data_IF_234345251989
#
_entry.id   IF_234345251989
#
_cell.length_a   1.000
_cell.length_b   1.000
_cell.length_c   1.000
_cell.angle_alpha   90.00
_cell.angle_beta   90.00
_cell.angle_gamma   90.00
#
_symmetry.space_group_name_H-M   'P 1'
#
loop_
_entity.id
_entity.type
_entity.pdbx_description
1 polymer ?
#
# COMPACT_ATOMS: atom_id res chain seq x y z
N UNK A 1 -9.52 11.26 4.87
CA UNK A 1 -10.37 12.57 5.40
C UNK A 1 -9.46 13.47 5.21
N UNK A 2 -8.06 13.44 5.74
CA UNK A 2 -6.90 14.27 5.95
C UNK A 2 -6.72 14.86 3.82
N UNK A 3 -6.78 14.06 3.30
CA UNK A 3 -6.64 14.80 1.80
C UNK A 3 -7.62 15.88 1.46
N UNK A 4 -8.72 15.02 1.65
CA UNK A 4 -9.73 16.38 1.37
C UNK A 4 -10.30 17.35 1.91
N UNK A 5 -9.60 17.01 3.39
CA UNK A 5 -9.19 18.45 3.89
C UNK A 5 -8.80 19.42 3.07
N UNK A 6 -6.96 19.13 3.32
CA UNK A 6 -6.20 19.98 2.45
C UNK A 6 -6.46 20.49 1.13
N UNK A 7 -7.04 19.75 0.31
CA UNK A 7 -8.04 20.11 -0.91
C UNK A 7 -8.46 21.23 -0.97
N UNK A 8 -9.67 21.26 0.25
CA UNK A 8 -10.61 22.05 -0.02
C UNK A 8 -9.88 23.08 0.98
N UNK A 9 -8.77 23.56 1.55
CA UNK A 9 -8.07 24.60 1.62
C UNK A 9 -7.39 24.70 0.86
N UNK A 10 -6.67 24.50 -0.17
CA UNK A 10 -6.46 25.16 -1.11
C UNK A 10 -7.04 25.66 -2.11
N UNK A 11 -8.44 25.18 -1.91
CA UNK A 11 -9.62 25.66 -3.07
C UNK A 11 -10.29 27.04 -2.35
N UNK A 12 -10.04 26.91 -0.96
CA UNK A 12 -10.99 28.00 -0.29
C UNK A 12 -10.19 29.11 0.44
N UNK A 13 -8.63 29.27 -0.25
CA UNK A 13 -8.05 30.12 -0.07
C UNK A 13 -7.39 30.37 1.66
N UNK A 14 -7.30 29.07 1.88
CA UNK A 14 -6.28 28.35 3.20
C UNK A 14 -7.31 27.97 4.74
N UNK A 15 -8.50 28.19 4.68
CA UNK A 15 -9.42 27.56 5.47
C UNK A 15 -9.52 25.87 5.44
N UNK A 16 -9.69 26.05 6.49
CA UNK A 16 -9.26 24.29 7.61
C UNK A 16 -10.99 24.19 7.50
N UNK A 17 -11.23 23.17 6.64
CA UNK A 17 -12.84 23.09 7.57
C UNK A 17 -12.98 21.14 8.49
N UNK A 18 -14.07 21.13 9.09
CA UNK A 18 -14.13 20.22 10.06
C UNK A 18 -14.75 19.67 8.89
N UNK A 19 -14.48 17.83 8.92
CA UNK A 19 -15.42 16.86 8.31
C UNK A 19 -16.38 16.36 9.04
N UNK A 20 -17.54 16.89 9.29
CA UNK A 20 -18.65 16.28 9.96
C UNK A 20 -20.03 15.47 9.15
N UNK A 21 -20.20 14.51 9.87
CA UNK A 21 -21.11 13.74 9.27
C UNK A 21 -22.61 13.82 9.40
N UNK A 22 -22.97 14.72 10.31
CA UNK A 22 -24.26 15.33 10.77
C UNK A 22 -23.60 16.64 10.43
N UNK A 23 -24.74 17.16 9.22
CA UNK A 23 -24.92 18.72 9.19
C UNK A 23 -25.76 19.35 10.04
N UNK A 24 -27.03 19.32 10.66
CA UNK A 24 -27.50 19.74 11.44
C UNK A 24 -28.37 18.67 12.25
N UNK A 25 -28.85 19.12 13.60
CA UNK A 25 -29.75 18.61 14.24
C UNK A 25 -30.88 19.05 14.45
N UNK A 26 -32.11 18.96 14.18
CA UNK A 26 -33.74 19.44 14.36
C UNK A 26 -34.27 19.00 15.25
N UNK A 27 -35.15 19.14 15.86
CA UNK A 27 -35.81 18.84 16.75
C UNK A 27 -37.38 18.19 16.47
N UNK A 28 -38.02 17.67 17.01
CA UNK A 28 -39.20 17.25 16.43
C UNK A 28 -40.40 17.81 16.14
N UNK A 29 -39.91 19.11 15.77
CA UNK A 29 -41.19 20.23 15.76
C UNK A 29 -40.54 20.97 14.46
N UNK A 30 -39.38 20.29 14.29
CA UNK A 30 -38.44 20.95 12.75
C UNK A 30 -37.43 22.60 13.00
N UNK A 31 -37.22 22.55 14.71
CA UNK A 31 -36.58 23.99 14.63
C UNK A 31 -34.68 23.28 14.78
N UNK A 32 -33.82 24.31 14.43
CA UNK A 32 -32.83 23.78 14.11
C UNK A 32 -32.45 23.69 15.52
N UNK A 33 -31.60 22.71 16.26
CA UNK A 33 -31.25 22.98 17.75
C UNK A 33 -29.51 23.03 17.56
N UNK A 34 -28.40 22.18 16.18
CA UNK A 34 -27.42 22.73 16.44
C UNK A 34 -27.07 22.26 14.87
N UNK A 35 -25.98 23.10 14.78
CA UNK A 35 -24.94 23.41 13.07
C UNK A 35 -23.87 23.12 13.26
N UNK A 36 -23.93 22.30 12.52
CA UNK A 36 -22.48 21.44 12.56
C UNK A 36 -21.13 22.72 12.21
N UNK A 37 -20.23 22.91 13.14
CA UNK A 37 -19.03 23.72 13.05
C UNK A 37 -18.12 23.29 11.78
N UNK A 38 -18.39 23.86 10.28
CA UNK A 38 -17.40 23.46 9.34
C UNK A 38 -16.10 24.10 9.48
N UNK A 39 -15.85 25.12 10.15
CA UNK A 39 -14.40 25.84 9.90
C UNK A 39 -13.94 26.00 11.25
N UNK A 40 -12.22 25.89 11.08
CA UNK A 40 -10.95 25.82 12.06
C UNK A 40 -10.36 26.89 11.97
N UNK A 41 -9.25 26.82 11.19
CA UNK A 41 -7.92 27.61 11.84
C UNK A 41 -7.90 28.00 10.22
N UNK A 42 -7.23 29.46 9.61
CA UNK A 42 -6.66 29.53 8.14
C UNK A 42 -5.39 28.99 8.16
N UNK A 43 -4.51 28.42 7.17
CA UNK A 43 -3.46 28.34 7.04
C UNK A 43 -2.68 29.86 6.84
N UNK A 44 -1.93 30.31 7.18
CA UNK A 44 -0.99 31.65 6.40
C UNK A 44 -0.04 31.47 5.52
N UNK A 45 -0.34 31.92 4.44
CA UNK A 45 0.61 31.80 3.10
C UNK A 45 1.71 32.94 3.13
N UNK A 46 3.16 32.44 3.08
CA UNK A 46 3.99 33.38 2.87
C UNK A 46 3.86 34.07 1.64
N UNK A 47 3.62 34.14 0.44
CA UNK A 47 3.12 34.31 -0.85
C UNK A 47 1.69 33.82 -1.36
N UNK A 48 0.76 34.56 -1.65
CA UNK A 48 -0.63 33.86 -2.42
C UNK A 48 -0.29 33.62 -3.82
N UNK A 49 0.55 34.10 -4.37
CA UNK A 49 0.62 34.19 -5.71
C UNK A 49 0.52 32.59 -6.33
N UNK A 50 1.62 31.75 -4.98
CA UNK A 50 1.93 30.34 -5.01
C UNK A 50 0.33 29.67 -5.40
N UNK A 51 -1.01 29.85 -4.70
CA UNK A 51 -2.08 29.27 -4.50
C UNK A 51 -2.51 29.40 -5.80
N UNK A 52 -2.29 30.62 -6.60
CA UNK A 52 -2.72 30.53 -8.00
C UNK A 52 -2.18 29.57 -9.07
N UNK A 53 -0.62 29.81 -9.01
CA UNK A 53 0.14 28.86 -9.50
C UNK A 53 -0.09 27.27 -9.65
N UNK A 54 -0.26 26.45 -8.38
CA UNK A 54 -0.98 25.41 -7.99
C UNK A 54 -2.26 25.36 -8.57
N UNK A 55 -3.49 26.32 -8.80
CA UNK A 55 -4.99 26.24 -9.50
C UNK A 55 -4.59 26.28 -10.52
N UNK A 56 -3.17 26.87 -11.70
CA UNK A 56 -3.63 26.66 -12.79
C UNK A 56 -2.77 25.10 -13.44
N UNK A 57 -1.54 24.84 -12.20
CA UNK A 57 -1.04 23.70 -12.55
C UNK A 57 -2.15 22.59 -12.34
N UNK A 58 -3.02 22.12 -11.66
CA UNK A 58 -4.13 21.43 -11.37
C UNK A 58 -5.17 22.32 -12.14
N UNK A 59 -5.88 22.83 -12.94
CA UNK A 59 -6.21 23.28 -13.83
C UNK A 59 -5.90 22.50 -15.71
N UNK A 60 -4.53 22.79 -15.66
CA UNK A 60 -3.98 21.89 -16.39
C UNK A 60 -3.99 19.93 -16.84
N UNK A 61 -4.11 19.45 -15.64
CA UNK A 61 -4.28 18.47 -15.15
C UNK A 61 -5.80 18.00 -16.08
N UNK A 62 -6.79 18.80 -15.98
CA UNK A 62 -8.12 18.27 -16.09
C UNK A 62 -8.01 18.79 -17.80
N UNK A 63 -7.43 19.88 -18.50
CA UNK A 63 -7.56 19.96 -19.56
C UNK A 63 -6.62 19.51 -20.81
N UNK A 64 -5.18 19.52 -20.28
CA UNK A 64 -4.29 18.69 -20.88
C UNK A 64 -3.06 17.98 -20.43
N UNK A 65 -3.70 17.36 -19.48
CA UNK A 65 -3.19 16.13 -18.19
C UNK A 65 -3.68 14.69 -18.39
N UNK A 66 -3.20 13.81 -17.64
CA UNK A 66 -4.16 12.57 -17.53
C UNK A 66 -5.35 12.90 -17.10
N UNK A 67 -5.99 13.90 -16.41
CA UNK A 67 -7.62 13.96 -16.62
C UNK A 67 -8.16 14.41 -17.41
N UNK A 68 -7.42 14.90 -18.87
CA UNK A 68 -8.44 15.31 -19.83
C UNK A 68 -9.96 14.50 -20.47
N UNK A 69 -9.03 12.99 -20.58
CA UNK A 69 -10.50 12.24 -21.09
C UNK A 69 -11.71 12.61 -20.15
N UNK A 70 -11.50 12.96 -19.04
CA UNK A 70 -12.61 12.59 -17.96
C UNK A 70 -13.41 14.74 -17.88
N UNK A 71 -12.63 15.12 -18.30
CA UNK A 71 -12.80 16.96 -17.55
C UNK A 71 -12.49 17.02 -18.80
N UNK A 72 -11.56 17.19 -19.49
CA UNK A 72 -11.92 18.30 -21.21
C UNK A 72 -12.72 18.50 -22.20
N UNK A 73 -14.35 17.83 -21.52
CA UNK A 73 -15.43 18.21 -22.19
C UNK A 73 -16.53 18.24 -21.08
N UNK A 74 -15.86 18.75 -19.84
CA UNK A 74 -16.55 18.73 -18.49
C UNK A 74 -17.49 20.19 -18.65
N UNK A 75 -19.07 20.24 -18.35
CA UNK A 75 -19.29 21.80 -18.40
C UNK A 75 -18.68 23.38 -17.61
N UNK A 76 -17.73 22.40 -16.03
CA UNK A 76 -17.53 23.02 -14.86
C UNK A 76 -15.85 22.61 -15.17
N UNK A 77 -15.12 24.12 -15.42
CA UNK A 77 -13.48 23.86 -15.11
C UNK A 77 -13.48 23.09 -13.63
N UNK A 78 -12.93 21.96 -13.85
CA UNK A 78 -12.28 21.40 -12.74
C UNK A 78 -10.49 21.65 -12.59
N UNK A 79 -10.29 21.58 -10.73
CA UNK A 79 -9.11 21.58 -10.74
C UNK A 79 -8.44 20.31 -10.21
N UNK A 80 -7.59 19.33 -10.96
CA UNK A 80 -7.33 17.86 -10.49
C UNK A 80 -5.91 17.66 -10.19
N UNK A 81 -6.01 16.96 -9.16
CA UNK A 81 -4.22 16.35 -9.53
C UNK A 81 -4.49 14.72 -8.98
N UNK A 82 -3.95 14.23 -9.88
CA UNK A 82 -3.78 13.09 -9.96
C UNK A 82 -2.11 12.14 -8.63
N UNK A 83 -2.39 10.66 -8.22
CA UNK A 83 -1.11 10.35 -7.93
C UNK A 83 -1.35 8.92 -7.65
N UNK A 84 0.15 8.11 -8.42
CA UNK A 84 -0.08 7.12 -8.04
C UNK A 84 1.27 6.81 -6.71
N UNK A 85 0.37 6.70 -6.02
CA UNK A 85 1.18 6.00 -4.50
C UNK A 85 2.01 4.64 -4.41
N UNK A 86 3.11 4.25 -4.60
CA UNK A 86 3.64 3.35 -4.11
C UNK A 86 3.58 2.78 -3.09
N UNK A 87 3.35 1.35 -2.91
CA UNK A 87 3.60 0.90 -1.21
C UNK A 87 4.90 0.42 -1.22
N UNK A 88 5.39 1.26 -0.44
CA UNK A 88 6.79 0.82 -0.05
C UNK A 88 6.47 -0.63 0.49
N UNK A 89 7.51 -1.46 -0.17
CA UNK A 89 7.08 -3.04 -0.28
C UNK A 89 5.73 -3.59 -0.27
N UNK A 90 5.51 -3.92 -1.53
CA UNK A 90 4.42 -4.56 -1.91
C UNK A 90 3.63 -5.04 -1.39
N UNK A 91 4.07 -6.14 -0.44
CA UNK A 91 3.53 -7.12 0.84
C UNK A 91 4.69 -6.51 1.94
N UNK A 92 3.45 -6.55 2.78
CA UNK A 92 4.56 -6.70 3.97
C UNK A 92 5.30 -7.76 4.28
N UNK A 93 6.78 -7.52 4.13
CA UNK A 93 7.82 -8.74 3.99
C UNK A 93 7.04 -9.76 4.99
N UNK A 94 6.69 -9.32 5.85
CA UNK A 94 6.01 -10.38 7.26
C UNK A 94 4.94 -11.17 6.74
N UNK A 95 4.85 -11.02 5.93
CA UNK A 95 3.44 -12.33 5.12
C UNK A 95 3.50 -12.87 3.89
N UNK A 96 4.22 -12.59 3.16
CA UNK A 96 4.77 -13.22 1.79
C UNK A 96 4.63 -15.17 2.03
N UNK A 97 5.17 -15.74 2.99
CA UNK A 97 5.21 -16.94 3.63
C UNK A 97 3.18 -17.41 3.40
N UNK A 98 2.59 -16.75 3.93
CA UNK A 98 1.50 -16.46 4.15
C UNK A 98 0.63 -16.89 3.28
N UNK A 99 0.93 -15.41 2.26
CA UNK A 99 0.14 -15.47 1.20
C UNK A 99 0.95 -16.80 0.10
N UNK A 100 2.07 -16.95 -0.06
CA UNK A 100 2.15 -18.05 -0.95
C UNK A 100 1.55 -19.45 -0.94
N UNK A 101 1.68 -19.73 0.72
CA UNK A 101 1.15 -20.24 1.23
C UNK A 101 -0.68 -20.43 1.08
N UNK A 102 -1.40 -19.75 0.88
CA UNK A 102 -2.85 -19.43 0.63
C UNK A 102 -2.68 -19.77 -0.89
N UNK A 103 -2.23 -19.46 -1.66
CA UNK A 103 -2.18 -19.56 -3.21
C UNK A 103 -1.35 -20.49 -4.05
N UNK A 104 -1.01 -21.65 -3.15
CA UNK A 104 -0.21 -22.97 -3.79
C UNK A 104 -0.86 -23.56 -5.12
N UNK A 105 -2.57 -23.45 -5.49
CA UNK A 105 -3.23 -23.90 -5.84
C UNK A 105 -2.95 -23.06 -7.39
N UNK A 106 -3.06 -22.01 -7.33
CA UNK A 106 -1.98 -21.09 -8.33
C UNK A 106 -0.86 -21.52 -9.17
N UNK A 107 -0.31 -22.23 -8.26
CA UNK A 107 1.31 -23.28 -9.08
C UNK A 107 0.80 -24.78 -9.30
N UNK A 108 -0.36 -25.26 -8.77
CA UNK A 108 -1.18 -26.77 -9.26
C UNK A 108 -0.10 -27.65 -8.40
N UNK A 109 -0.31 -27.17 -7.01
CA UNK A 109 0.74 -27.67 -6.02
C UNK A 109 -0.28 -28.09 -4.91
N UNK A 110 -0.15 -29.13 -4.31
CA UNK A 110 -0.31 -29.59 -3.32
C UNK A 110 0.25 -29.21 -1.81
N UNK A 111 -0.78 -28.84 -0.81
CA UNK A 111 -0.42 -28.25 0.16
C UNK A 111 0.64 -28.90 1.28
N UNK A 112 0.28 -30.65 1.33
CA UNK A 112 0.66 -31.28 2.14
C UNK A 112 2.22 -31.33 1.73
N UNK A 113 2.30 -31.83 0.25
CA UNK A 113 3.77 -32.24 -0.70
C UNK A 113 4.77 -30.58 -0.35
N UNK A 114 4.14 -29.67 -0.24
CA UNK A 114 4.72 -28.33 -0.26
C UNK A 114 5.32 -27.77 0.80
N UNK A 115 4.78 -28.67 2.14
CA UNK A 115 5.19 -28.23 3.46
C UNK A 115 5.94 -29.61 3.70
N UNK A 116 6.04 -30.76 3.11
CA UNK A 116 6.66 -31.59 3.78
C UNK A 116 8.35 -31.60 3.08
N UNK A 117 8.15 -30.93 1.41
CA UNK A 117 9.26 -30.10 0.87
C UNK A 117 9.99 -29.18 1.68
N UNK A 118 9.30 -28.13 1.92
CA UNK A 118 9.82 -26.90 3.22
C UNK A 118 10.53 -27.41 4.01
N UNK A 119 9.68 -28.49 4.90
CA UNK A 119 10.32 -28.63 6.45
C UNK A 119 11.62 -29.27 6.01
N UNK A 120 11.16 -30.00 4.97
CA UNK A 120 12.94 -31.12 4.60
C UNK A 120 14.00 -29.83 3.91
N UNK A 121 13.78 -28.89 3.43
CA UNK A 121 14.67 -28.06 3.27
C UNK A 121 15.46 -27.19 4.47
N UNK A 122 14.33 -26.96 5.36
CA UNK A 122 15.01 -26.31 6.47
C UNK A 122 15.57 -27.81 7.37
N UNK A 123 15.42 -28.42 7.66
CA UNK A 123 16.32 -29.64 8.27
C UNK A 123 17.56 -29.64 8.08
N UNK A 124 17.61 -30.03 6.51
CA UNK A 124 18.52 -29.82 5.81
C UNK A 124 19.97 -28.94 6.39
N UNK A 125 19.40 -27.70 6.26
CA UNK A 125 20.08 -26.79 5.95
C UNK A 125 20.61 -26.89 7.59
N UNK A 126 19.84 -26.81 8.49
CA UNK A 126 19.91 -26.65 9.93
C UNK A 126 20.61 -27.45 10.62
N UNK A 127 21.03 -28.90 9.62
CA UNK A 127 22.06 -29.87 9.93
C UNK A 127 23.00 -29.52 9.52
N UNK A 128 23.33 -28.91 8.17
CA UNK A 128 24.28 -28.24 7.63
C UNK A 128 25.24 -27.13 8.39
N UNK A 129 24.66 -26.37 8.96
CA UNK A 129 24.63 -24.93 9.48
C UNK A 129 25.59 -25.73 11.25
N UNK A 130 25.10 -26.40 11.50
CA UNK A 130 25.34 -27.05 12.98
C UNK A 130 26.67 -27.74 12.56
N UNK A 131 26.93 -28.92 11.66
CA UNK A 131 28.05 -29.40 11.26
C UNK A 131 29.08 -28.56 10.93
N UNK A 132 28.69 -27.48 10.11
CA UNK A 132 29.62 -26.46 10.47
C UNK A 132 30.71 -25.68 11.31
N UNK A 133 29.24 -25.27 12.32
CA UNK A 133 29.72 -25.10 13.86
C UNK A 133 30.48 -26.17 14.64
N UNK A 134 29.98 -27.01 14.65
CA UNK A 134 30.85 -28.48 15.16
C UNK A 134 32.51 -28.34 14.67
N UNK A 135 32.21 -28.48 13.60
CA UNK A 135 33.64 -28.25 12.38
C UNK A 135 34.23 -27.15 13.20
N UNK A 136 33.68 -26.08 13.05
CA UNK A 136 34.60 -24.27 14.14
C UNK A 136 34.74 -24.65 14.90
N UNK A 137 34.63 -24.98 15.88
CA UNK A 137 34.76 -25.47 17.57
C UNK A 137 35.79 -26.16 17.68
N UNK A 138 35.84 -27.58 16.73
CA UNK A 138 36.66 -28.52 16.34
C UNK A 138 37.90 -27.40 16.26
N UNK A 139 37.79 -27.13 14.97
CA UNK A 139 39.61 -26.27 15.10
C UNK A 139 39.77 -25.31 16.02
N UNK A 140 39.10 -24.10 16.35
CA UNK A 140 38.84 -23.52 17.32
C UNK A 140 39.75 -24.09 19.09
N UNK A 141 39.85 -25.51 19.45
CA UNK A 141 39.81 -26.16 20.01
C UNK A 141 41.20 -26.66 20.19
N UNK A 142 41.63 -27.24 18.54
CA UNK A 142 42.99 -27.75 18.36
C UNK A 142 44.29 -26.62 18.35
N UNK A 143 43.50 -25.24 18.07
CA UNK A 143 44.35 -23.91 17.47
C UNK A 143 45.14 -23.70 18.76
N UNK A 144 46.30 -24.01 18.93
CA UNK A 144 47.25 -23.58 20.20
C UNK A 144 47.29 -22.50 20.16
N UNK A 145 47.07 -21.31 19.22
CA UNK A 145 47.52 -20.47 19.56
C UNK A 145 46.12 -19.34 19.93
N UNK A 146 45.06 -20.31 20.62
CA UNK A 146 44.44 -19.43 20.62
C UNK A 146 44.68 -20.01 22.26
N UNK A 147 44.54 -18.74 23.39
CA UNK A 147 44.07 -19.13 24.65
C UNK A 147 43.89 -20.14 25.52
N UNK A 148 44.57 -20.97 26.51
CA UNK A 148 43.64 -22.41 26.94
C UNK A 148 42.32 -22.22 27.60
N UNK A 149 42.03 -20.85 28.23
CA UNK A 149 40.75 -20.76 28.73
C UNK A 149 39.76 -20.43 27.86
N UNK A 150 39.76 -19.98 26.63
CA UNK A 150 39.21 -19.88 26.01
C UNK A 150 38.83 -21.45 24.94
N UNK A 151 39.82 -22.07 24.98
CA UNK A 151 39.46 -23.94 24.41
C UNK A 151 38.89 -24.34 25.28
N UNK A 152 39.17 -24.46 26.59
CA UNK A 152 38.20 -24.79 27.51
C UNK A 152 36.67 -24.47 26.60
N UNK A 153 36.50 -23.43 27.30
CA UNK A 153 35.04 -22.67 26.99
C UNK A 153 34.24 -23.13 25.75
N UNK A 154 35.37 -23.68 24.54
CA UNK A 154 34.78 -23.90 23.28
C UNK A 154 34.64 -25.60 23.23
N UNK A 155 35.31 -26.43 24.80
CA UNK A 155 35.11 -27.51 24.45
C UNK A 155 33.78 -28.01 25.51
N UNK A 156 33.22 -26.74 26.02
CA UNK A 156 32.18 -27.04 27.11
C UNK A 156 31.15 -26.96 26.39
N UNK A 157 31.13 -25.56 25.93
CA UNK A 157 30.11 -25.61 24.31
C UNK A 157 29.72 -26.62 23.36
N UNK A 158 31.18 -27.59 22.47
CA UNK A 158 30.84 -29.12 21.95
C UNK A 158 30.12 -29.73 23.11
N UNK A 159 30.53 -29.89 24.14
CA UNK A 159 29.74 -31.29 24.88
C UNK A 159 28.12 -31.26 24.83
N UNK A 160 27.93 -29.34 25.48
CA UNK A 160 26.71 -29.33 25.85
C UNK A 160 26.01 -29.64 24.48
N UNK A 161 26.31 -29.96 23.74
CA UNK A 161 25.65 -30.42 22.26
C UNK A 161 25.03 -29.33 20.89
N UNK A 162 25.50 -29.23 19.73
CA UNK A 162 25.06 -28.13 19.21
C UNK A 162 23.61 -28.07 18.39
N UNK A 163 22.84 -27.29 18.36
CA UNK A 163 21.96 -27.04 17.42
C UNK A 163 21.84 -26.15 16.95
N UNK A 164 21.89 -25.92 15.58
CA UNK A 164 21.50 -24.30 15.22
C UNK A 164 20.37 -24.07 14.14
N UNK A 165 19.47 -23.38 14.60
CA UNK A 165 18.37 -22.91 14.14
C UNK A 165 17.79 -22.12 12.83
N UNK A 166 17.36 -22.07 12.52
CA UNK A 166 17.17 -21.06 11.51
C UNK A 166 16.04 -19.81 12.34
N UNK A 167 16.12 -19.00 11.78
CA UNK A 167 15.77 -17.94 12.23
C UNK A 167 14.27 -17.96 11.49
N UNK A 168 13.08 -18.03 12.39
CA UNK A 168 11.48 -18.02 11.60
C UNK A 168 11.37 -16.81 11.75
N UNK A 169 11.90 -16.33 10.61
CA UNK A 169 10.64 -14.70 10.28
C UNK A 169 10.51 -15.13 8.84
N UNK A 170 9.60 -14.28 8.54
CA UNK A 170 8.80 -14.14 6.94
C UNK A 170 10.09 -14.18 6.35
N UNK A 171 10.80 -13.56 6.26
CA UNK A 171 11.36 -13.86 5.16
C UNK A 171 12.55 -15.18 5.00
N UNK A 172 12.92 -15.31 5.95
CA UNK A 172 13.65 -16.86 6.31
C UNK A 172 12.20 -17.74 5.71
N UNK A 173 11.42 -17.73 5.95
CA UNK A 173 10.37 -18.88 5.89
C UNK A 173 10.07 -19.22 4.17
N UNK A 174 9.50 -17.94 3.78
CA UNK A 174 9.37 -17.31 2.30
C UNK A 174 9.90 -17.82 1.64
N UNK A 175 11.89 -17.92 1.46
CA UNK A 175 12.89 -18.19 1.47
C UNK A 175 12.56 -19.31 0.89
N UNK A 176 12.19 -20.34 2.35
CA UNK A 176 13.00 -22.09 1.87
C UNK A 176 11.26 -22.53 1.14
N UNK A 177 9.91 -21.59 1.73
CA UNK A 177 8.66 -22.31 0.46
C UNK A 177 9.26 -21.66 -1.02
N UNK A 178 9.84 -20.29 -1.62
CA UNK A 178 10.36 -20.44 -3.13
C UNK A 178 10.50 -21.53 -3.55
N UNK A 179 11.59 -22.09 -2.58
CA UNK A 179 12.53 -23.23 -3.00
C UNK A 179 12.18 -24.54 -3.40
N UNK A 180 10.95 -24.86 -2.37
CA UNK A 180 10.15 -26.14 -2.24
C UNK A 180 9.00 -25.74 -3.51
N UNK A 181 8.32 -24.83 -3.57
CA UNK A 181 7.76 -24.70 -5.03
C UNK A 181 8.44 -25.15 -6.01
N UNK A 182 9.53 -24.73 -6.37
CA UNK A 182 10.46 -24.87 -7.73
C UNK A 182 11.07 -25.96 -7.96
N UNK A 183 10.96 -26.73 -6.40
CA UNK A 183 11.43 -28.02 -6.57
C UNK A 183 10.38 -29.09 -7.17
N UNK A 184 9.26 -28.51 -6.76
CA UNK A 184 7.87 -29.77 -6.62
C UNK A 184 7.66 -28.97 -8.22
N UNK A 185 7.67 -27.84 -9.01
CA UNK A 185 7.23 -27.91 -9.93
C UNK A 185 8.55 -27.13 -10.89
N UNK A 186 9.23 -27.34 -11.26
CA UNK A 186 10.62 -26.60 -11.88
C UNK A 186 9.76 -26.30 -13.50
N UNK A 187 8.57 -25.72 -13.83
CA UNK A 187 8.50 -24.91 -14.76
C UNK A 187 7.91 -23.38 -13.66
N UNK A 188 7.96 -23.37 -12.73
CA UNK A 188 7.46 -22.57 -12.04
C UNK A 188 8.97 -21.39 -11.82
N UNK A 189 9.22 -20.05 -12.89
CA UNK A 189 10.17 -19.21 -12.26
C UNK A 189 10.09 -17.96 -10.76
N UNK A 190 11.02 -17.23 -10.78
CA UNK A 190 10.87 -16.31 -9.62
C UNK A 190 10.27 -15.53 -10.47
N UNK A 191 10.02 -15.03 -11.35
CA UNK A 191 8.89 -13.99 -11.89
C UNK A 191 7.59 -14.76 -12.00
N UNK A 192 7.50 -16.13 -11.70
CA UNK A 192 5.43 -16.37 -11.87
C UNK A 192 5.52 -16.47 -10.64
N UNK A 193 6.49 -16.57 -9.62
CA UNK A 193 6.42 -16.27 -8.00
C UNK A 193 6.26 -15.03 -7.88
N UNK A 194 6.88 -14.02 -8.28
CA UNK A 194 7.06 -12.45 -7.87
C UNK A 194 5.33 -11.84 -8.71
N UNK A 195 4.74 -12.60 -9.40
CA UNK A 195 3.66 -11.98 -9.84
C UNK A 195 2.46 -11.46 -9.14
N UNK A 196 2.66 -12.43 -7.40
CA UNK A 196 2.00 -12.10 -6.33
C UNK A 196 1.77 -10.36 -6.08
N UNK A 197 3.16 -10.06 -6.40
CA UNK A 197 3.78 -8.63 -6.62
C UNK A 197 3.20 -7.56 -6.90
N UNK A 198 2.33 -7.81 -8.04
CA UNK A 198 1.54 -7.28 -9.00
C UNK A 198 0.08 -7.41 -8.39
N UNK A 199 -0.56 -8.06 -7.84
CA UNK A 199 -1.78 -8.22 -7.02
C UNK A 199 -2.12 -6.49 -6.04
N UNK A 200 -0.76 -6.58 -5.78
CA UNK A 200 -0.51 -5.06 -4.88
C UNK A 200 0.08 -3.95 -5.20
N UNK A 201 -0.86 -3.74 -6.30
CA UNK A 201 -0.53 -2.53 -7.26
C UNK A 201 -0.74 -1.25 -6.35
N UNK A 202 0.33 0.00 -7.23
CA UNK A 202 -0.21 0.88 -6.51
C UNK A 202 -1.45 1.57 -6.08
N UNK A 203 -1.43 2.09 -5.23
CA UNK A 203 -3.11 3.33 -4.74
C UNK A 203 -3.08 4.25 -5.84
N UNK A 204 -4.19 4.17 -6.50
CA UNK A 204 -4.52 5.61 -7.44
C UNK A 204 -5.40 6.35 -6.77
N UNK A 205 -4.82 7.16 -6.40
CA UNK A 205 -5.57 8.65 -6.10
C UNK A 205 -5.62 9.92 -7.27
N UNK A 206 -6.60 10.30 -6.91
CA UNK A 206 -7.39 11.32 -7.70
C UNK A 206 -7.95 12.50 -6.29
N UNK A 207 -7.60 13.62 -6.70
CA UNK A 207 -8.11 15.02 -5.71
C UNK A 207 -8.84 15.94 -6.61
N UNK A 208 -9.88 16.75 -6.69
CA UNK A 208 -10.57 17.79 -7.10
C UNK A 208 -10.87 18.48 -6.25
N UNK A 209 -11.53 19.92 -7.19
CA UNK A 209 -12.27 20.92 -6.55
C UNK A 209 -12.96 21.62 -7.84
N UNK A 210 -13.97 21.73 -7.65
CA UNK A 210 -14.95 22.59 -8.97
C UNK A 210 -16.21 23.66 -8.49
N UNK A 211 -16.09 24.38 -8.95
CA UNK A 211 -15.67 25.15 -10.11
C UNK A 211 -14.26 25.20 -9.37
N UNK A 212 -13.33 26.05 -10.78
CA UNK A 212 -11.59 25.83 -10.26
C UNK A 212 -11.81 27.36 -9.88
N UNK A 213 -12.85 28.43 -10.11
CA UNK A 213 -12.66 29.72 -9.82
C UNK A 213 -13.07 30.24 -8.80
N UNK A 214 -14.67 29.67 -8.36
CA UNK A 214 -15.47 29.76 -7.36
C UNK A 214 -16.17 28.23 -6.96
N UNK A 215 -14.73 27.57 -5.88
CA UNK A 215 -14.96 25.96 -5.00
C UNK A 215 -16.44 26.20 -4.81
N UNK A 216 -17.24 25.14 -4.86
CA UNK A 216 -18.43 24.35 -4.10
C UNK A 216 -18.15 22.83 -3.57
N UNK A 217 -17.52 22.01 -4.40
CA UNK A 217 -17.22 20.81 -3.25
C UNK A 217 -15.54 20.54 -3.97
N UNK A 218 -15.25 20.01 -2.84
CA UNK A 218 -13.59 19.40 -3.14
C UNK A 218 -13.68 17.84 -2.96
N UNK A 219 -13.40 16.97 -3.73
CA UNK A 219 -13.86 15.78 -3.84
C UNK A 219 -12.16 14.43 -3.49
N UNK A 220 -12.11 13.26 -2.73
CA UNK A 220 -11.32 12.46 -3.45
C UNK A 220 -10.92 11.63 -3.10
N UNK A 221 -10.29 11.00 -3.78
CA UNK A 221 -10.67 9.11 -4.21
C UNK A 221 -9.84 8.35 -3.77
N UNK A 222 -9.54 7.36 -3.44
CA UNK A 222 -8.55 6.59 -3.66
C UNK A 222 -8.97 5.08 -3.53
N UNK A 223 -8.13 4.29 -4.68
CA UNK A 223 -8.24 3.21 -5.06
C UNK A 223 -7.06 2.03 -4.41
N UNK A 224 -7.83 1.10 -3.49
CA UNK A 224 -6.18 0.31 -3.25
C UNK A 224 -6.22 -0.46 -4.45
N UNK A 225 -4.95 -0.49 -4.40
CA UNK A 225 -4.44 -1.71 -5.53
C UNK A 225 -5.02 -0.90 -6.95
N UNK A 226 -4.90 0.01 -7.16
CA UNK A 226 -5.80 0.68 -8.60
C UNK A 226 -5.04 0.88 -9.74
N UNK A 227 -3.51 0.28 -9.19
CA UNK A 227 -2.15 0.92 -10.25
C UNK A 227 -2.13 2.19 -10.96
N UNK A 228 -2.99 2.30 -11.64
CA UNK A 228 -2.89 3.93 -12.08
C UNK A 228 -3.69 5.30 -11.32
N UNK A 229 -3.52 6.34 -11.73
CA UNK A 229 -4.59 7.14 -11.18
C UNK A 229 -5.45 7.90 -11.49
N UNK A 230 -5.19 6.84 -13.00
CA UNK A 230 -6.51 7.52 -14.10
C UNK A 230 -7.77 6.56 -13.55
N UNK A 231 -7.76 5.53 -13.28
CA UNK A 231 -8.90 5.00 -12.76
C UNK A 231 -9.79 5.53 -11.15
N UNK A 232 -8.95 6.54 -10.72
CA UNK A 232 -9.59 7.26 -9.39
C UNK A 232 -10.18 8.84 -9.72
N UNK A 233 -10.14 8.96 -11.35
CA UNK A 233 -10.39 10.35 -12.02
C UNK A 233 -12.10 9.95 -12.36
N UNK A 234 -12.30 8.68 -12.73
CA UNK A 234 -13.85 8.42 -13.16
C UNK A 234 -14.83 8.59 -11.62
N UNK A 235 -14.69 8.12 -10.94
CA UNK A 235 -15.71 8.50 -9.78
C UNK A 235 -15.47 9.71 -9.05
N UNK A 236 -14.62 10.39 -9.28
CA UNK A 236 -14.58 11.97 -9.08
C UNK A 236 -15.52 12.51 -10.39
N UNK A 237 -15.49 12.55 -11.12
CA UNK A 237 -16.13 13.05 -12.33
C UNK A 237 -17.68 12.56 -11.94
N UNK A 238 -17.98 11.85 -11.93
CA UNK A 238 -19.36 10.96 -11.87
C UNK A 238 -19.90 11.64 -10.46
N UNK A 239 -19.00 11.78 -9.00
CA UNK A 239 -19.45 12.47 -8.06
C UNK A 239 -19.72 14.10 -8.12
N UNK A 240 -18.61 14.87 -9.11
CA UNK A 240 -19.43 15.67 -9.28
C UNK A 240 -20.21 16.24 -10.30
N UNK A 241 -21.00 15.28 -11.34
CA UNK A 241 -21.58 15.32 -11.97
C UNK A 241 -23.00 15.05 -11.60
N UNK A 242 -23.12 14.57 -10.54
CA UNK A 242 -24.33 14.10 -9.89
C UNK A 242 -24.56 15.26 -8.88
N UNK A 243 -23.42 16.15 -8.07
CA UNK A 243 -23.35 17.38 -7.29
C UNK A 243 -23.86 18.42 -8.30
N UNK A 244 -23.39 18.66 -9.31
CA UNK A 244 -23.63 19.72 -10.45
C UNK A 244 -24.89 19.57 -10.98
N UNK A 245 -26.10 18.33 -10.81
CA UNK A 245 -26.49 18.18 -11.58
C UNK A 245 -27.20 17.88 -13.06
N UNK A 246 -25.88 17.40 -13.57
CA UNK A 246 -25.68 17.11 -14.78
C UNK A 246 -25.85 15.59 -15.02
N UNK A 247 -26.01 15.08 -14.33
CA UNK A 247 -26.75 12.99 -14.34
C UNK A 247 -28.21 13.40 -14.04
N UNK A 248 -28.93 12.89 -14.81
CA UNK A 248 -30.27 12.79 -14.59
C UNK A 248 -30.55 11.00 -14.27
N UNK A 249 -31.17 11.58 -13.02
CA UNK A 249 -31.60 10.32 -12.15
C UNK A 249 -32.11 9.09 -12.84
N UNK A 250 -31.72 8.18 -13.18
CA UNK A 250 -32.04 6.67 -13.94
C UNK A 250 -31.07 6.45 -15.35
N UNK A 251 -30.07 7.33 -15.48
CA UNK A 251 -28.93 6.77 -16.50
C UNK A 251 -28.01 6.28 -15.93
N UNK A 252 -27.76 5.71 -14.83
CA UNK A 252 -26.62 5.62 -13.96
C UNK A 252 -26.26 4.10 -14.77
N UNK A 253 -27.35 2.98 -15.09
CA UNK A 253 -27.43 1.31 -15.06
C UNK A 253 -26.86 1.31 -16.37
N UNK A 254 -26.79 1.97 -17.73
CA UNK A 254 -27.10 1.69 -19.17
C UNK A 254 -25.62 1.15 -20.15
N UNK A 255 -24.61 1.71 -19.22
CA UNK A 255 -23.10 1.43 -19.58
C UNK A 255 -22.03 0.18 -18.78
N UNK A 256 -22.84 -1.00 -18.84
CA UNK A 256 -21.43 -1.81 -18.51
C UNK A 256 -21.39 -2.64 -19.39
#
# INVERSE_FOLDING_TARGET
SQVVRYVAALANGGYLVNLNVVNKVETSNGKVAEVANRRLDKISFKDTSNLNDIKIGMVNVSTQGLAKDAFGSFPIKVATKTGTAEKSGKIPTDKEYDYLMSHLSSYSLDKAKVLERYNKLKSDRERELTNEKIKDLKAKINDTSIDSDKRKKYQKELEAGIKVKLDDTDKVNAQYLRRAIKQLNSKITDEDIDKYKEDYGSFAWCVAYAPADNPKIAVACMIPQGETSSYAVLPIRETMAQYFGLIKEGQADEKN
#
